data_IF_325311060964
#
_entry.id   IF_325311060964
#
_cell.length_a   1.000
_cell.length_b   1.000
_cell.length_c   1.000
_cell.angle_alpha   90.00
_cell.angle_beta   90.00
_cell.angle_gamma   90.00
#
_symmetry.space_group_name_H-M   'P 1'
#
loop_
_entity.id
_entity.type
_entity.pdbx_description
1 polymer ?
#
# COMPACT_ATOMS: atom_id res chain seq x y z
N UNK A 1 -56.93 -3.25 51.35
CA UNK A 1 -56.48 -3.92 49.94
C UNK A 1 -55.98 -3.04 48.79
N UNK A 2 -54.53 -2.24 48.97
CA UNK A 2 -54.24 -1.49 48.65
C UNK A 2 -53.19 -2.28 46.97
N UNK A 3 -54.06 -2.29 45.57
CA UNK A 3 -53.56 -2.77 44.87
C UNK A 3 -52.08 -1.99 43.93
N UNK A 4 -51.36 -1.91 44.10
CA UNK A 4 -50.09 -1.34 43.25
C UNK A 4 -50.02 -2.09 41.91
N UNK A 5 -50.39 -1.57 40.59
CA UNK A 5 -50.15 -1.97 39.64
C UNK A 5 -48.63 -1.57 38.97
N UNK A 6 -47.59 -2.61 39.38
CA UNK A 6 -46.23 -2.20 38.86
C UNK A 6 -46.22 -2.59 37.08
N UNK A 7 -45.99 -1.18 36.49
CA UNK A 7 -45.81 -1.07 34.78
C UNK A 7 -44.70 -1.33 34.50
N UNK A 8 -44.67 -2.79 34.14
CA UNK A 8 -42.98 -3.04 33.56
C UNK A 8 -43.03 -2.21 32.06
N UNK A 9 -41.97 -1.63 32.07
CA UNK A 9 -40.79 -0.84 31.16
C UNK A 9 -40.13 -1.59 30.31
N UNK A 10 -40.54 -2.57 29.20
CA UNK A 10 -39.66 -3.08 28.68
C UNK A 10 -38.60 -1.89 27.53
N UNK A 11 -37.68 -1.66 28.34
CA UNK A 11 -36.39 -1.31 27.31
C UNK A 11 -36.05 -2.04 26.13
N UNK A 12 -36.67 -1.89 25.40
CA UNK A 12 -36.14 -2.36 23.72
C UNK A 12 -34.42 -1.98 24.11
N UNK A 13 -33.47 -2.83 23.89
CA UNK A 13 -31.92 -2.46 23.81
C UNK A 13 -32.00 -2.77 21.78
N UNK A 14 -32.10 -1.72 21.41
CA UNK A 14 -32.05 -1.82 19.99
C UNK A 14 -30.23 -2.05 20.03
N UNK A 15 -29.73 -3.11 20.10
CA UNK A 15 -28.68 -3.60 19.68
C UNK A 15 -28.26 -3.29 18.18
N UNK A 16 -27.69 -1.74 17.84
CA UNK A 16 -27.11 -1.89 16.38
C UNK A 16 -26.41 -2.66 15.91
N UNK A 17 -26.93 -3.82 15.77
CA UNK A 17 -26.32 -5.13 14.29
C UNK A 17 -25.30 -3.93 13.79
N UNK A 18 -24.29 -4.72 13.19
CA UNK A 18 -23.30 -3.71 12.37
C UNK A 18 -24.06 -3.68 10.68
N UNK A 19 -24.22 -3.48 9.87
CA UNK A 19 -24.84 -3.46 8.79
C UNK A 19 -24.01 -4.91 8.23
N UNK A 20 -24.54 -5.83 7.78
CA UNK A 20 -23.79 -6.70 6.95
C UNK A 20 -23.32 -6.26 5.67
N UNK A 21 -21.99 -6.50 4.98
CA UNK A 21 -21.57 -6.50 3.59
C UNK A 21 -22.99 -6.76 2.72
N UNK A 22 -22.96 -5.62 1.70
CA UNK A 22 -24.17 -6.10 1.01
C UNK A 22 -23.66 -6.54 -1.23
N UNK A 23 -23.79 -7.24 -1.45
CA UNK A 23 -23.41 -8.06 -2.22
C UNK A 23 -24.05 -7.54 -3.94
N UNK A 24 -23.17 -7.14 -4.68
CA UNK A 24 -23.51 -6.44 -5.84
C UNK A 24 -23.93 -7.68 -7.04
N UNK A 25 -23.58 -8.89 -6.43
CA UNK A 25 -24.23 -9.91 -7.16
C UNK A 25 -25.36 -10.75 -7.12
N UNK A 26 -26.19 -9.43 -5.94
CA UNK A 26 -27.84 -10.38 -5.81
C UNK A 26 -28.49 -8.57 -6.12
N UNK A 27 -27.76 -7.84 -5.68
CA UNK A 27 -28.81 -6.55 -6.39
C UNK A 27 -27.89 -5.26 -6.53
N UNK A 28 -28.48 -4.60 -7.58
CA UNK A 28 -27.32 -3.28 -7.95
C UNK A 28 -27.07 -2.50 -6.95
N UNK A 29 -26.11 -2.13 -6.61
CA UNK A 29 -25.56 -1.02 -5.49
C UNK A 29 -25.35 0.28 -5.80
N UNK A 30 -25.91 1.35 -6.02
CA UNK A 30 -25.93 2.36 -6.50
C UNK A 30 -25.24 4.25 -5.38
N UNK A 31 -24.13 4.65 -5.77
CA UNK A 31 -23.84 5.61 -4.85
C UNK A 31 -24.44 6.70 -5.35
N UNK A 32 -25.00 7.07 -4.92
CA UNK A 32 -26.32 8.41 -5.77
C UNK A 32 -25.74 9.70 -5.24
N UNK A 33 -25.84 10.37 -6.21
CA UNK A 33 -25.65 11.94 -6.11
C UNK A 33 -24.00 12.31 -5.30
N UNK A 34 -23.40 11.62 -5.89
CA UNK A 34 -21.63 11.97 -5.51
C UNK A 34 -20.71 12.48 -6.36
N UNK A 35 -19.65 13.09 -5.83
CA UNK A 35 -18.96 13.86 -6.71
C UNK A 35 -17.65 12.77 -6.68
N UNK A 36 -17.60 12.59 -7.85
CA UNK A 36 -16.67 11.61 -8.82
C UNK A 36 -15.45 12.22 -8.55
N UNK A 37 -13.96 11.60 -8.41
CA UNK A 37 -12.71 11.87 -8.86
C UNK A 37 -12.40 10.33 -10.14
N UNK A 38 -12.86 10.53 -11.43
CA UNK A 38 -12.26 9.21 -11.74
C UNK A 38 -11.25 8.71 -12.10
N UNK A 39 -9.76 9.46 -11.90
CA UNK A 39 -7.95 9.26 -12.17
C UNK A 39 -8.18 9.04 -13.85
N UNK A 40 -8.55 9.37 -14.63
CA UNK A 40 -8.42 9.60 -15.82
C UNK A 40 -7.77 11.02 -16.65
N UNK A 41 -7.97 12.43 -15.56
CA UNK A 41 -7.38 13.23 -15.52
C UNK A 41 -7.62 14.17 -14.11
N UNK A 42 -6.86 15.28 -13.98
CA UNK A 42 -7.26 16.23 -12.85
C UNK A 42 -8.61 16.74 -12.83
N UNK A 43 -10.00 16.21 -12.73
CA UNK A 43 -10.82 16.89 -12.28
C UNK A 43 -12.24 16.18 -11.31
N UNK A 44 -13.28 16.57 -10.93
CA UNK A 44 -14.20 16.82 -10.18
C UNK A 44 -15.88 16.34 -11.16
N UNK A 45 -16.32 15.29 -11.45
CA UNK A 45 -17.75 15.42 -11.79
C UNK A 45 -18.32 15.06 -10.92
N UNK A 46 -18.86 16.38 -10.63
CA UNK A 46 -19.87 16.73 -9.50
C UNK A 46 -21.25 16.04 -9.49
N UNK A 47 -22.14 15.49 -8.31
CA UNK A 47 -23.57 15.04 -8.65
C UNK A 47 -23.70 13.88 -9.32
N UNK A 48 -23.14 12.62 -9.33
CA UNK A 48 -23.20 11.66 -10.02
C UNK A 48 -23.74 10.43 -9.52
N UNK A 49 -24.68 9.33 -10.21
CA UNK A 49 -25.19 8.06 -9.88
C UNK A 49 -23.98 7.12 -10.22
N UNK A 50 -23.54 6.64 -9.67
CA UNK A 50 -22.92 5.36 -10.00
C UNK A 50 -23.35 4.00 -10.03
N UNK A 51 -23.80 3.10 -10.94
CA UNK A 51 -24.42 1.91 -10.26
C UNK A 51 -23.09 0.89 -10.54
N UNK A 52 -23.33 0.03 -9.50
CA UNK A 52 -22.19 -1.11 -8.87
C UNK A 52 -22.98 -2.62 -9.59
N UNK A 53 -22.88 -3.11 -10.11
CA UNK A 53 -23.33 -4.61 -10.61
C UNK A 53 -22.04 -5.75 -11.12
N UNK A 54 -22.21 -6.78 -9.97
CA UNK A 54 -21.57 -8.16 -10.69
C UNK A 54 -19.95 -7.87 -10.24
N UNK A 55 -19.45 -6.45 -9.24
CA UNK A 55 -18.65 -5.82 -9.17
C UNK A 55 -17.94 -5.07 -10.13
N UNK A 56 -18.51 -4.59 -10.84
CA UNK A 56 -18.12 -3.50 -12.43
C UNK A 56 -18.80 -2.06 -11.70
N UNK A 57 -18.60 -1.29 -12.35
CA UNK A 57 -19.40 0.00 -12.71
C UNK A 57 -20.72 -0.44 -13.96
N UNK A 58 -21.53 -0.63 -13.78
CA UNK A 58 -22.09 -1.09 -15.47
C UNK A 58 -22.77 0.01 -16.11
N UNK A 59 -23.04 1.82 -15.13
CA UNK A 59 -23.19 2.55 -15.55
C UNK A 59 -23.25 3.95 -14.56
N UNK A 60 -22.46 5.17 -15.15
CA UNK A 60 -22.88 6.10 -14.52
C UNK A 60 -22.60 7.52 -15.21
N UNK A 61 -23.18 8.55 -14.83
CA UNK A 61 -23.71 9.79 -15.44
C UNK A 61 -24.19 10.67 -14.14
N UNK A 62 -25.04 11.89 -14.51
CA UNK A 62 -25.32 12.80 -13.72
C UNK A 62 -26.57 12.26 -13.03
N UNK A 63 -26.49 12.55 -11.77
CA UNK A 63 -27.70 12.29 -10.70
C UNK A 63 -29.29 12.59 -11.30
N UNK A 64 -29.94 11.44 -11.33
CA UNK A 64 -31.37 11.21 -11.96
C UNK A 64 -31.26 11.07 -13.11
N UNK A 65 -30.38 10.96 -13.73
CA UNK A 65 -30.44 10.32 -15.31
C UNK A 65 -30.25 9.22 -15.72
N UNK A 66 -29.49 8.23 -14.71
CA UNK A 66 -29.02 7.14 -14.50
C UNK A 66 -29.86 6.68 -14.45
N UNK A 67 -30.38 4.71 -15.06
CA UNK A 67 -31.29 4.18 -14.82
C UNK A 67 -30.39 3.11 -14.34
N UNK A 68 -31.41 2.74 -13.00
CA UNK A 68 -31.35 1.39 -12.27
C UNK A 68 -32.18 0.55 -11.50
N UNK A 69 -32.22 -0.27 -11.06
CA UNK A 69 -33.06 -0.92 -10.71
C UNK A 69 -34.24 -0.71 -9.26
N UNK A 70 -35.24 -0.92 -9.45
CA UNK A 70 -36.09 -0.11 -8.33
C UNK A 70 -35.67 -1.04 -7.03
N UNK A 71 -34.96 -1.80 -6.82
CA UNK A 71 -34.86 -3.06 -6.04
C UNK A 71 -33.37 -2.69 -5.81
N UNK A 72 -32.15 -1.98 -6.23
CA UNK A 72 -31.24 -1.33 -6.06
C UNK A 72 -30.78 -1.11 -4.05
N UNK A 73 -30.18 -1.03 -4.14
CA UNK A 73 -29.34 -0.31 -2.91
C UNK A 73 -28.60 0.79 -2.79
N UNK A 74 -29.01 1.47 -2.07
CA UNK A 74 -29.11 3.25 -2.46
C UNK A 74 -28.13 3.67 -1.39
N UNK A 75 -26.81 4.00 -1.54
CA UNK A 75 -26.09 4.46 -0.70
C UNK A 75 -25.82 6.23 -1.11
N UNK A 76 -26.89 7.08 -0.35
CA UNK A 76 -26.72 8.44 -0.59
C UNK A 76 -25.70 9.03 -0.26
N UNK A 77 -24.81 9.95 -1.11
CA UNK A 77 -23.88 10.28 -1.19
C UNK A 77 -23.26 11.89 -1.52
N UNK A 78 -24.42 12.84 -1.37
CA UNK A 78 -24.47 14.13 -1.60
C UNK A 78 -23.22 14.65 -0.83
N UNK A 79 -22.58 15.77 -1.35
CA UNK A 79 -21.08 16.72 -0.72
C UNK A 79 -19.99 15.54 -0.51
N UNK A 80 -20.46 14.02 -0.60
CA UNK A 80 -19.09 12.98 -0.82
C UNK A 80 -18.64 13.10 -1.78
N UNK A 81 -17.36 12.30 -1.68
CA UNK A 81 -16.25 12.37 -2.86
C UNK A 81 -16.05 10.62 -3.22
N UNK A 82 -15.79 10.20 -4.23
CA UNK A 82 -15.60 8.66 -4.48
C UNK A 82 -14.73 8.55 -5.59
N UNK A 83 -13.59 7.79 -4.85
CA UNK A 83 -12.53 7.42 -5.81
C UNK A 83 -12.09 5.97 -6.17
N UNK A 84 -11.57 5.65 -6.88
CA UNK A 84 -10.91 4.56 -6.97
C UNK A 84 -10.02 3.95 -5.28
N UNK A 85 -10.66 2.05 -5.35
CA UNK A 85 -9.63 1.74 -4.11
C UNK A 85 -8.15 1.86 -4.54
N UNK A 86 -7.49 2.40 -3.04
CA UNK A 86 -6.17 2.56 -2.86
C UNK A 86 -5.64 1.37 -3.06
N UNK A 87 -4.13 0.87 -3.77
CA UNK A 87 -3.74 -0.39 -3.49
C UNK A 87 -2.27 0.15 -2.83
N UNK A 88 -1.87 -0.65 -1.75
CA UNK A 88 -0.65 -0.98 -0.75
C UNK A 88 0.03 -1.74 -1.95
N UNK A 89 1.44 -0.96 -2.51
CA UNK A 89 2.11 -1.43 -3.09
C UNK A 89 3.55 -2.10 -2.21
N UNK A 90 3.36 -1.69 -1.14
CA UNK A 90 4.31 -2.74 -0.41
C UNK A 90 4.30 -2.99 1.30
N UNK A 91 3.88 -4.54 1.11
CA UNK A 91 2.95 -4.59 2.72
C UNK A 91 3.68 -5.81 3.06
N UNK A 92 3.89 -6.20 4.77
CA UNK A 92 4.08 -7.39 5.16
C UNK A 92 2.88 -8.32 5.82
N UNK A 93 2.45 -8.93 4.70
CA UNK A 93 1.37 -9.72 5.68
C UNK A 93 2.13 -10.55 7.18
N UNK A 94 1.79 -10.97 7.85
CA UNK A 94 2.37 -12.54 8.57
C UNK A 94 2.95 -13.39 8.29
N UNK A 95 4.27 -13.60 8.39
CA UNK A 95 4.45 -14.73 7.89
C UNK A 95 4.24 -16.10 8.75
N UNK A 96 3.00 -16.84 8.94
CA UNK A 96 2.61 -18.08 9.95
C UNK A 96 1.96 -18.63 9.18
N UNK A 97 1.49 -19.66 9.89
CA UNK A 97 0.54 -20.78 9.68
C UNK A 97 -1.11 -20.74 9.23
N UNK A 98 -1.24 -19.34 10.57
CA UNK A 98 -2.42 -19.17 11.12
C UNK A 98 -3.27 -18.04 9.91
N UNK A 99 -4.55 -17.87 9.39
CA UNK A 99 -4.99 -17.10 8.75
C UNK A 99 -5.49 -15.86 9.62
N UNK A 100 -5.82 -16.16 10.57
CA UNK A 100 -5.93 -14.94 11.54
C UNK A 100 -5.37 -13.69 11.86
N UNK A 101 -4.55 -13.95 11.97
CA UNK A 101 -3.33 -12.45 12.23
C UNK A 101 -2.55 -12.33 10.72
N UNK A 102 -3.01 -12.64 9.33
CA UNK A 102 -3.18 -12.50 8.46
C UNK A 102 -4.14 -11.04 7.85
N UNK A 103 -5.73 -12.26 8.37
CA UNK A 103 -7.19 -11.37 8.07
C UNK A 103 -7.22 -9.99 9.12
N UNK A 104 -6.31 -9.97 10.10
CA UNK A 104 -6.24 -8.92 11.15
C UNK A 104 -5.40 -7.84 10.06
N UNK A 105 -4.63 -8.13 9.37
CA UNK A 105 -3.43 -7.01 8.85
C UNK A 105 -4.57 -6.71 7.29
N UNK A 106 -5.20 -7.67 7.00
CA UNK A 106 -5.75 -7.25 5.56
C UNK A 106 -7.53 -6.48 6.02
N UNK A 107 -7.88 -6.63 7.38
CA UNK A 107 -9.03 -5.65 7.46
C UNK A 107 -8.16 -4.29 8.14
N UNK A 108 -7.64 -4.33 9.01
CA UNK A 108 -7.22 -2.73 8.86
C UNK A 108 -6.38 -2.23 7.67
N UNK A 109 -6.27 -2.91 6.91
CA UNK A 109 -6.15 -2.40 5.01
C UNK A 109 -7.27 -1.89 4.57
N UNK A 110 -8.36 -2.83 4.46
CA UNK A 110 -9.44 -2.72 3.97
C UNK A 110 -9.98 -1.51 4.55
N UNK A 111 -10.31 -1.28 5.38
CA UNK A 111 -10.55 -0.39 7.08
C UNK A 111 -10.46 1.08 6.27
N UNK A 112 -9.24 0.96 6.14
CA UNK A 112 -8.28 2.42 5.46
C UNK A 112 -8.56 2.42 3.68
N UNK A 113 -9.80 1.71 3.58
CA UNK A 113 -10.10 2.03 1.51
C UNK A 113 -8.76 1.24 0.75
N UNK A 114 -8.03 0.69 1.57
CA UNK A 114 -6.87 -0.06 0.47
C UNK A 114 -7.82 -1.66 -0.05
N UNK A 115 -8.06 -1.79 -1.47
CA UNK A 115 -8.31 -2.89 -1.77
C UNK A 115 -7.40 -3.56 -2.29
N UNK A 116 -6.32 -3.13 -2.48
CA UNK A 116 -5.28 -4.42 -2.91
C UNK A 116 -4.07 -4.21 -2.25
N UNK A 117 -3.27 -5.26 -2.17
CA UNK A 117 -2.15 -5.32 -1.16
C UNK A 117 -1.04 -6.45 -1.86
N UNK A 118 0.50 -5.37 -2.31
CA UNK A 118 1.47 -6.28 -2.72
C UNK A 118 1.99 -6.52 -1.57
N UNK A 119 1.99 -7.81 -1.01
CA UNK A 119 2.69 -8.33 0.21
C UNK A 119 4.61 -8.48 -0.25
N UNK A 120 5.44 -7.96 -0.11
CA UNK A 120 6.81 -7.88 -0.12
C UNK A 120 7.68 -9.19 0.23
N UNK A 121 7.08 -9.65 1.12
CA UNK A 121 7.52 -11.29 1.38
C UNK A 121 6.43 -12.54 2.09
N UNK A 122 6.72 -13.32 1.32
CA UNK A 122 5.95 -14.35 1.19
C UNK A 122 6.03 -15.72 1.67
N UNK A 123 4.65 -16.00 2.04
CA UNK A 123 5.11 -17.26 3.21
C UNK A 123 4.05 -18.50 2.18
N UNK A 124 4.04 -19.69 2.82
CA UNK A 124 3.32 -20.59 1.47
C UNK A 124 1.37 -20.38 2.16
N UNK A 125 1.05 -20.04 3.01
CA UNK A 125 -0.36 -19.50 3.47
C UNK A 125 -0.71 -18.25 2.84
N UNK A 126 0.04 -17.49 2.18
CA UNK A 126 -0.92 -16.43 1.63
C UNK A 126 -1.02 -16.72 0.20
N UNK A 127 -0.78 -17.78 -0.20
CA UNK A 127 -1.23 -18.45 -1.81
C UNK A 127 -2.63 -18.93 -0.83
N UNK A 128 -2.90 -19.18 -0.07
CA UNK A 128 -4.24 -20.28 0.73
C UNK A 128 -5.28 -18.79 0.87
N UNK A 129 -4.79 -17.82 0.87
CA UNK A 129 -5.36 -16.81 1.51
C UNK A 129 -5.44 -16.09 0.60
N UNK A 130 -4.87 -15.97 -0.31
CA UNK A 130 -4.74 -15.61 -1.90
C UNK A 130 -6.16 -15.99 -2.90
N UNK A 131 -5.92 -18.05 -2.47
CA UNK A 131 -7.60 -18.03 -3.11
C UNK A 131 -8.38 -18.50 -2.42
N UNK A 132 -8.27 -17.88 -1.37
CA UNK A 132 -9.76 -18.01 -0.39
C UNK A 132 -10.29 -16.29 -0.97
N UNK A 133 -9.74 -15.45 -0.84
CA UNK A 133 -10.17 -13.83 -1.41
C UNK A 133 -10.74 -14.30 -3.36
N UNK A 134 -9.71 -14.67 -3.96
CA UNK A 134 -10.20 -15.18 -5.26
C UNK A 134 -11.61 -15.72 -5.13
N UNK A 135 -11.96 -16.83 -4.99
CA UNK A 135 -13.31 -17.48 -4.43
C UNK A 135 -14.12 -16.64 -3.78
N UNK A 136 -13.99 -15.49 -3.10
CA UNK A 136 -14.85 -14.95 -2.32
C UNK A 136 -15.23 -15.39 -1.04
N UNK A 137 -14.71 -16.42 -0.87
CA UNK A 137 -14.86 -17.11 0.67
C UNK A 137 -14.41 -15.93 1.54
N UNK A 138 -13.18 -15.38 1.33
CA UNK A 138 -12.98 -14.61 2.57
C UNK A 138 -13.36 -12.63 1.44
N UNK A 139 -13.98 -11.95 2.42
CA UNK A 139 -13.64 -10.99 1.91
C UNK A 139 -12.42 -10.13 2.69
N UNK A 140 -11.58 -9.64 1.87
CA UNK A 140 -10.33 -9.06 1.82
C UNK A 140 -9.84 -8.07 0.80
N UNK A 141 -8.57 -7.58 0.54
CA UNK A 141 -7.95 -6.78 -0.31
C UNK A 141 -7.43 -7.56 -1.57
N UNK A 142 -7.68 -7.77 -2.40
CA UNK A 142 -6.94 -8.40 -3.35
C UNK A 142 -5.34 -8.19 -3.00
N UNK A 143 -4.94 -9.85 -2.63
CA UNK A 143 -3.71 -10.27 -2.87
C UNK A 143 -2.72 -10.38 -3.90
N UNK A 144 -1.47 -9.49 -3.82
CA UNK A 144 -0.75 -10.37 -4.57
C UNK A 144 0.47 -10.39 -3.45
N UNK A 145 1.47 -11.81 -3.92
CA UNK A 145 2.62 -12.19 -3.14
C UNK A 145 3.95 -12.34 -3.84
N UNK A 146 4.72 -12.31 -3.44
CA UNK A 146 6.38 -12.46 -3.73
C UNK A 146 6.02 -13.68 -2.78
N UNK A 147 7.22 -14.78 -3.21
CA UNK A 147 7.70 -15.62 -2.53
C UNK A 147 8.76 -15.41 -1.30
N UNK A 148 9.01 -16.31 -0.77
CA UNK A 148 10.35 -15.81 0.53
C UNK A 148 11.01 -15.15 0.07
N UNK A 149 11.75 -14.14 0.62
CA UNK A 149 13.36 -13.39 -0.12
C UNK A 149 14.15 -14.10 -1.04
N UNK A 150 15.45 -13.30 -1.42
CA UNK A 150 16.39 -13.59 -1.83
C UNK A 150 17.36 -12.76 -0.98
N UNK A 151 17.87 -13.15 -0.28
CA UNK A 151 19.11 -12.44 0.22
C UNK A 151 20.50 -13.16 0.48
N UNK A 152 21.16 -12.68 1.34
CA UNK A 152 22.61 -13.31 1.39
C UNK A 152 22.69 -14.59 2.24
N UNK A 153 21.69 -15.03 2.73
CA UNK A 153 21.68 -16.33 3.64
C UNK A 153 20.71 -17.34 2.71
N UNK A 154 19.69 -16.76 1.90
CA UNK A 154 19.29 -18.02 1.37
C UNK A 154 19.49 -17.91 -0.03
N UNK A 155 19.91 -16.84 -0.77
CA UNK A 155 20.28 -17.15 -2.16
C UNK A 155 22.03 -17.10 -2.41
N UNK A 156 22.68 -17.68 -1.90
CA UNK A 156 23.98 -17.74 -1.38
C UNK A 156 24.69 -18.09 -2.76
N UNK A 157 24.29 -18.81 -3.84
CA UNK A 157 24.53 -20.00 -4.56
C UNK A 157 23.90 -19.94 -6.25
N UNK A 158 24.30 -19.54 -7.41
CA UNK A 158 23.90 -19.67 -8.23
C UNK A 158 22.70 -20.87 -8.64
N UNK A 159 23.07 -21.86 -7.91
CA UNK A 159 22.27 -23.12 -8.24
C UNK A 159 21.57 -23.12 -7.36
N UNK A 160 21.35 -22.54 -5.97
CA UNK A 160 19.96 -22.68 -5.61
C UNK A 160 19.36 -21.69 -5.46
N UNK A 161 19.82 -20.37 -5.90
CA UNK A 161 19.05 -19.07 -6.44
C UNK A 161 18.11 -19.82 -7.80
N UNK A 162 18.97 -20.80 -8.46
CA UNK A 162 18.09 -20.86 -9.86
C UNK A 162 16.74 -21.72 -9.03
N UNK A 163 17.46 -22.56 -8.19
CA UNK A 163 16.34 -23.68 -7.15
C UNK A 163 14.99 -23.18 -6.79
N UNK A 164 15.66 -21.80 -6.06
CA UNK A 164 14.30 -21.09 -5.64
C UNK A 164 13.62 -20.07 -6.82
N UNK A 165 14.38 -20.05 -7.75
CA UNK A 165 13.18 -19.58 -8.63
C UNK A 165 12.12 -20.20 -9.38
N UNK A 166 12.61 -21.55 -9.52
CA UNK A 166 11.99 -22.36 -10.25
C UNK A 166 10.55 -22.98 -9.16
N UNK A 167 11.12 -23.10 -7.68
CA UNK A 167 10.38 -23.09 -6.70
C UNK A 167 9.37 -22.32 -6.87
N UNK A 168 9.24 -21.03 -6.41
CA UNK A 168 8.57 -20.14 -6.37
C UNK A 168 7.44 -19.46 -7.62
N UNK A 169 8.00 -20.11 -8.34
CA UNK A 169 7.21 -20.30 -9.87
C UNK A 169 6.61 -20.93 -9.92
N UNK A 170 6.51 -22.21 -9.71
CA UNK A 170 5.79 -22.95 -10.01
C UNK A 170 4.88 -23.39 -8.89
N UNK A 171 4.74 -22.95 -7.70
CA UNK A 171 4.09 -22.67 -6.50
C UNK A 171 3.19 -21.64 -6.49
N UNK A 172 3.46 -20.37 -7.72
CA UNK A 172 2.02 -19.65 -8.17
C UNK A 172 1.94 -18.27 -7.11
N UNK A 173 3.29 -18.17 -6.94
CA UNK A 173 3.81 -16.60 -6.95
C UNK A 173 4.15 -15.84 -7.38
N UNK A 174 3.30 -14.79 -7.75
CA UNK A 174 3.32 -13.62 -8.52
C UNK A 174 4.45 -12.97 -8.95
N UNK A 175 5.53 -12.77 -8.00
CA UNK A 175 6.94 -11.90 -8.47
C UNK A 175 8.04 -12.62 -7.40
N UNK A 176 9.13 -12.35 -7.42
CA UNK A 176 10.23 -12.72 -6.86
C UNK A 176 10.77 -11.44 -5.88
N UNK A 177 11.07 -11.53 -4.72
CA UNK A 177 11.47 -10.16 -4.38
C UNK A 177 12.93 -10.19 -3.33
N UNK A 178 13.95 -9.06 -4.40
CA UNK A 178 15.03 -9.19 -3.30
C UNK A 178 15.46 -8.24 -2.39
N UNK A 179 16.14 -9.00 -1.47
CA UNK A 179 17.05 -8.19 0.03
C UNK A 179 18.49 -8.25 -0.14
N UNK A 180 18.61 -7.38 0.63
CA UNK A 180 20.23 -7.27 0.67
C UNK A 180 21.12 -8.68 0.54
N UNK A 181 22.56 -8.15 0.08
CA UNK A 181 23.40 -9.08 0.69
C UNK A 181 23.56 -10.43 -0.60
N UNK A 182 22.13 -10.34 -1.59
CA UNK A 182 22.41 -11.35 -2.79
C UNK A 182 23.81 -11.43 -3.55
N UNK A 183 24.67 -12.61 -4.05
CA UNK A 183 25.79 -12.11 -4.32
C UNK A 183 25.91 -11.49 -6.21
N UNK A 184 26.82 -10.99 -6.33
CA UNK A 184 26.33 -10.68 -7.60
C UNK A 184 26.10 -11.92 -8.85
N UNK A 185 27.44 -13.08 -8.54
CA UNK A 185 26.77 -14.18 -9.65
C UNK A 185 24.93 -14.72 -9.01
N UNK A 186 24.61 -15.11 -7.81
CA UNK A 186 23.49 -15.49 -7.82
C UNK A 186 22.53 -14.28 -8.42
N UNK A 187 22.42 -13.03 -7.95
CA UNK A 187 21.46 -12.45 -8.68
C UNK A 187 21.66 -12.53 -10.50
N UNK A 188 22.73 -12.86 -11.01
CA UNK A 188 22.82 -12.94 -12.31
C UNK A 188 22.12 -13.95 -12.90
N UNK A 189 22.29 -15.08 -11.96
CA UNK A 189 21.52 -16.44 -11.85
C UNK A 189 19.89 -16.01 -12.08
N UNK A 190 19.53 -15.34 -10.76
CA UNK A 190 17.89 -14.77 -10.62
C UNK A 190 17.52 -14.56 -12.09
N UNK A 191 18.36 -13.35 -12.47
CA UNK A 191 17.87 -12.86 -13.89
C UNK A 191 17.28 -13.38 -14.98
N UNK A 192 18.84 -14.31 -15.42
CA UNK A 192 18.39 -15.30 -16.25
C UNK A 192 17.24 -15.74 -16.04
N UNK A 193 17.05 -16.87 -14.98
CA UNK A 193 16.09 -17.96 -14.70
C UNK A 193 14.27 -17.28 -14.84
N UNK A 194 14.80 -16.03 -14.25
CA UNK A 194 12.99 -15.40 -13.69
C UNK A 194 12.90 -14.57 -15.21
N UNK A 195 13.80 -14.25 -16.12
CA UNK A 195 13.17 -14.03 -17.85
C UNK A 195 12.78 -15.27 -18.46
N UNK A 196 13.51 -16.76 -17.97
CA UNK A 196 12.91 -17.56 -18.67
C UNK A 196 11.33 -18.23 -18.62
N UNK A 197 11.31 -17.36 -16.95
CA UNK A 197 9.86 -18.58 -16.80
C UNK A 197 9.16 -17.18 -16.28
N UNK A 198 9.26 -15.80 -16.90
CA UNK A 198 8.45 -14.37 -17.20
C UNK A 198 7.87 -14.08 -15.84
N UNK A 199 8.50 -14.58 -14.80
CA UNK A 199 8.24 -13.63 -13.65
C UNK A 199 9.17 -12.94 -13.07
N UNK A 200 8.40 -11.49 -13.03
CA UNK A 200 9.18 -10.46 -12.24
C UNK A 200 9.79 -10.65 -11.00
N UNK A 201 10.35 -9.41 -10.51
CA UNK A 201 11.35 -9.78 -9.72
C UNK A 201 11.39 -7.95 -9.38
N UNK A 202 11.58 -8.13 -8.03
CA UNK A 202 11.84 -6.66 -7.61
C UNK A 202 12.20 -6.42 -6.11
N UNK A 203 12.38 -4.98 -5.22
CA UNK A 203 12.72 -4.94 -3.85
C UNK A 203 13.82 -4.28 -3.84
N UNK A 204 14.74 -4.46 -2.81
CA UNK A 204 16.10 -3.84 -2.74
C UNK A 204 17.08 -4.14 -3.96
N UNK A 205 18.20 -3.02 -3.86
CA UNK A 205 19.26 -3.13 -4.88
C UNK A 205 20.76 -3.37 -3.84
N UNK A 206 21.11 -4.84 -4.33
CA UNK A 206 21.87 -5.62 -3.35
C UNK A 206 22.94 -4.57 -3.57
N UNK A 207 24.43 -4.15 -2.48
CA UNK A 207 25.37 -3.16 -2.96
C UNK A 207 26.57 -4.01 -3.96
N UNK A 208 26.49 -5.08 -3.96
CA UNK A 208 27.11 -5.57 -4.84
C UNK A 208 26.65 -5.95 -6.46
N UNK A 209 25.43 -5.76 -6.23
CA UNK A 209 24.60 -5.40 -8.11
C UNK A 209 24.77 -3.94 -8.33
N UNK A 210 24.44 -3.59 -7.60
CA UNK A 210 24.34 -1.87 -7.87
C UNK A 210 23.07 -1.12 -8.76
N UNK A 211 23.47 -0.27 -8.57
CA UNK A 211 21.66 0.61 -8.87
C UNK A 211 21.74 0.48 -10.63
N UNK A 212 22.50 0.88 -11.19
CA UNK A 212 22.59 0.72 -12.98
C UNK A 212 22.85 -0.89 -13.54
N UNK A 213 23.34 -1.87 -12.79
CA UNK A 213 22.84 -3.12 -13.48
C UNK A 213 21.13 -3.18 -13.04
N UNK A 214 20.93 -3.17 -11.42
CA UNK A 214 19.86 -3.37 -11.43
C UNK A 214 18.77 -2.65 -12.73
N UNK A 215 18.66 -1.73 -13.25
CA UNK A 215 18.17 -0.87 -14.63
C UNK A 215 18.41 -2.01 -15.38
N UNK A 216 19.49 -2.09 -15.65
CA UNK A 216 20.16 -2.76 -17.22
C UNK A 216 19.46 -4.17 -16.85
N UNK A 217 19.01 -4.79 -15.55
CA UNK A 217 18.66 -6.22 -15.70
C UNK A 217 16.92 -6.13 -15.30
N UNK A 218 16.14 -4.93 -15.63
CA UNK A 218 14.82 -5.11 -16.04
C UNK A 218 13.87 -5.06 -14.39
N UNK A 219 14.38 -5.04 -13.60
CA UNK A 219 13.59 -4.87 -12.18
C UNK A 219 12.39 -4.41 -12.30
N UNK A 220 11.34 -5.04 -12.18
CA UNK A 220 9.84 -4.27 -12.30
C UNK A 220 9.66 -3.39 -10.94
N UNK A 221 10.14 -3.47 -10.35
CA UNK A 221 10.17 -2.34 -9.49
C UNK A 221 11.35 -2.24 -8.15
N UNK A 222 11.70 -1.12 -7.76
CA UNK A 222 12.77 -0.80 -7.13
C UNK A 222 12.19 -0.58 -5.42
N UNK A 223 12.34 -1.04 -4.53
CA UNK A 223 11.87 -0.41 -3.05
C UNK A 223 12.56 0.43 -2.38
N UNK A 224 12.40 1.24 -1.40
CA UNK A 224 13.33 2.02 -0.23
C UNK A 224 14.15 2.89 -1.13
N UNK A 225 14.34 3.07 -1.81
CA UNK A 225 14.83 4.27 -2.37
C UNK A 225 16.62 4.39 -1.80
N UNK A 226 17.17 3.03 -1.37
CA UNK A 226 18.54 3.08 -0.45
C UNK A 226 19.23 2.82 -1.61
N UNK A 227 19.42 2.03 -2.57
CA UNK A 227 19.71 1.15 -4.06
C UNK A 227 19.55 2.96 -4.83
N UNK A 228 19.45 3.86 -5.08
CA UNK A 228 19.35 5.07 -5.67
C UNK A 228 20.03 6.06 -5.08
N UNK A 229 19.93 6.20 -3.82
CA UNK A 229 20.58 7.26 -2.88
C UNK A 229 22.24 6.46 -2.91
N UNK A 230 22.76 5.24 -2.83
CA UNK A 230 23.66 4.67 -2.98
C UNK A 230 24.21 4.88 -4.40
N UNK A 231 23.43 5.05 -5.28
CA UNK A 231 23.62 4.88 -7.10
C UNK A 231 23.97 5.91 -6.65
N UNK A 232 24.08 7.60 -6.36
CA UNK A 232 24.47 8.72 -6.22
C UNK A 232 25.73 9.11 -5.43
N UNK A 233 26.36 7.69 -5.22
CA UNK A 233 27.89 7.98 -4.47
C UNK A 233 28.83 7.69 -5.20
N UNK A 234 29.60 8.87 -5.63
CA UNK A 234 30.76 8.41 -6.56
C UNK A 234 31.38 7.74 -5.59
N UNK A 235 31.81 6.54 -6.27
CA UNK A 235 32.52 5.46 -5.70
C UNK A 235 32.03 4.15 -4.84
N UNK A 236 30.69 4.55 -4.71
CA UNK A 236 30.09 3.91 -3.16
C UNK A 236 31.33 2.28 -3.08
N UNK A 237 30.93 1.69 -3.94
CA UNK A 237 31.22 0.10 -4.09
C UNK A 237 32.83 -0.20 -3.23
N UNK A 238 33.64 0.91 -2.85
CA UNK A 238 34.62 1.27 -1.88
C UNK A 238 34.44 1.94 -0.75
N UNK A 239 33.09 2.21 -0.26
CA UNK A 239 32.81 2.27 1.18
C UNK A 239 32.20 1.53 1.16
N UNK A 240 32.36 1.08 2.91
CA UNK A 240 31.92 -0.54 3.44
C UNK A 240 30.57 0.13 4.33
N UNK A 241 29.69 -0.91 3.69
CA UNK A 241 27.99 -1.27 4.33
C UNK A 241 27.62 -0.26 5.34
N UNK A 242 28.18 0.13 6.45
CA UNK A 242 28.54 -0.05 7.73
C UNK A 242 28.58 1.19 7.65
N UNK A 243 28.71 2.04 6.59
CA UNK A 243 29.71 3.64 6.56
C UNK A 243 28.65 4.35 5.98
N UNK A 244 28.20 3.51 5.38
CA UNK A 244 26.74 4.32 4.11
C UNK A 244 25.45 4.49 4.98
N UNK A 245 25.50 3.12 6.12
CA UNK A 245 24.41 3.25 6.98
C UNK A 245 23.19 2.35 6.59
N UNK A 246 21.87 2.17 7.50
CA UNK A 246 21.24 1.63 7.51
C UNK A 246 20.17 2.22 6.00
N UNK A 247 19.70 1.29 4.73
CA UNK A 247 18.81 2.67 4.01
C UNK A 247 19.71 3.45 3.29
N UNK A 248 21.13 3.91 3.32
CA UNK A 248 21.52 4.67 3.12
C UNK A 248 21.61 6.21 4.01
N UNK A 249 21.18 6.10 4.60
CA UNK A 249 21.03 7.25 5.78
C UNK A 249 22.27 8.21 6.08
N UNK A 250 23.60 7.49 6.20
CA UNK A 250 24.48 8.53 6.11
C UNK A 250 25.26 8.88 4.70
N UNK A 251 24.22 7.96 3.65
CA UNK A 251 24.55 8.85 2.02
C UNK A 251 24.14 10.12 1.30
N UNK A 252 23.37 11.15 2.30
CA UNK A 252 23.09 12.06 1.36
C UNK A 252 24.37 13.28 1.27
N UNK A 253 24.84 12.66 2.57
CA UNK A 253 26.48 14.14 2.51
C UNK A 253 27.07 13.98 1.84
N UNK A 254 27.20 12.55 0.72
CA UNK A 254 27.97 11.83 -0.19
C UNK A 254 27.46 11.89 -1.93
N UNK A 255 25.86 12.15 -1.72
CA UNK A 255 25.21 12.35 -3.02
C UNK A 255 25.71 12.95 -4.04
N UNK A 256 25.86 12.68 -5.50
CA UNK A 256 26.31 13.55 -6.55
C UNK A 256 25.18 13.66 -7.36
N UNK A 257 24.28 14.80 -6.84
CA UNK A 257 23.00 15.50 -7.60
C UNK A 257 22.81 15.43 -8.88
N UNK A 258 24.26 15.85 -9.67
CA UNK A 258 24.29 15.89 -11.10
C UNK A 258 24.02 14.61 -11.56
N UNK A 259 23.91 12.97 -11.13
CA UNK A 259 23.73 11.57 -11.25
C UNK A 259 22.37 11.48 -11.50
N UNK A 260 21.39 12.49 -10.89
CA UNK A 260 19.69 12.48 -10.93
C UNK A 260 19.60 11.82 -12.65
N UNK A 261 20.18 13.20 -13.58
CA UNK A 261 19.04 13.43 -15.10
C UNK A 261 19.69 11.69 -15.24
N UNK A 262 20.73 10.60 -15.05
CA UNK A 262 20.93 9.75 -15.91
C UNK A 262 19.99 8.73 -15.20
N UNK A 263 20.30 8.98 -13.92
CA UNK A 263 19.60 7.62 -13.36
C UNK A 263 17.84 7.80 -13.91
N UNK A 264 17.05 8.82 -13.75
CA UNK A 264 15.83 9.02 -14.18
C UNK A 264 15.53 8.33 -15.28
N UNK A 265 16.60 8.95 -16.25
CA UNK A 265 16.38 8.44 -17.99
C UNK A 265 17.04 6.13 -18.25
N UNK A 266 17.21 6.67 -17.07
CA UNK A 266 17.75 4.64 -16.92
C UNK A 266 16.07 4.49 -16.45
N UNK A 267 16.02 4.37 -15.14
CA UNK A 267 14.35 3.96 -15.12
C UNK A 267 13.59 4.64 -15.64
N UNK A 268 13.14 5.27 -16.47
CA UNK A 268 12.05 5.74 -17.37
C UNK A 268 12.37 4.66 -18.52
N UNK A 269 13.61 4.80 -19.06
CA UNK A 269 13.61 3.50 -20.24
C UNK A 269 13.56 2.34 -20.52
N UNK A 270 13.68 1.88 -18.87
CA UNK A 270 13.61 0.50 -18.79
C UNK A 270 12.24 0.20 -17.99
N UNK A 271 11.51 1.05 -17.97
CA UNK A 271 10.21 1.06 -17.00
C UNK A 271 10.05 0.50 -16.04
N UNK A 272 10.56 1.26 -14.96
CA UNK A 272 11.30 0.63 -13.71
C UNK A 272 10.38 1.45 -12.54
N UNK A 273 9.72 1.02 -12.09
CA UNK A 273 8.22 1.63 -10.59
C UNK A 273 9.68 1.68 -10.27
N UNK A 274 8.79 2.74 -8.59
CA UNK A 274 9.32 3.46 -7.63
C UNK A 274 8.83 2.93 -6.40
N UNK A 275 9.16 2.45 -5.31
CA UNK A 275 8.21 2.61 -4.23
C UNK A 275 8.61 2.38 -3.14
N UNK A 276 8.99 4.41 -2.78
CA UNK A 276 9.87 5.03 -2.25
C UNK A 276 9.73 4.46 -0.60
N UNK A 277 8.41 4.56 -0.04
CA UNK A 277 8.31 4.25 1.89
C UNK A 277 8.46 4.83 2.54
N UNK A 278 8.23 6.06 1.80
CA UNK A 278 9.22 7.49 2.62
C UNK A 278 8.24 7.25 4.15
N UNK A 279 6.95 6.90 4.29
CA UNK A 279 6.57 6.84 5.52
C UNK A 279 7.39 6.04 6.34
N UNK A 280 8.14 4.83 6.27
CA UNK A 280 9.04 4.37 6.89
C UNK A 280 9.98 4.62 7.36
N UNK A 281 10.49 6.05 5.98
CA UNK A 281 12.09 6.94 6.69
C UNK A 281 11.45 8.06 7.57
N UNK A 282 10.77 8.46 7.03
CA UNK A 282 10.04 9.63 8.66
C UNK A 282 9.18 9.45 9.44
N UNK A 283 8.77 7.41 9.54
CA UNK A 283 8.68 7.62 11.10
C UNK A 283 9.77 6.90 11.79
N UNK A 284 10.59 6.11 11.04
CA UNK A 284 11.48 5.73 11.69
C UNK A 284 12.58 6.05 11.84
N UNK A 285 12.62 7.33 11.36
CA UNK A 285 13.82 8.52 11.94
C UNK A 285 13.06 9.67 12.80
N UNK A 286 11.89 10.02 12.22
CA UNK A 286 11.38 11.00 13.10
C UNK A 286 11.64 11.56 14.66
N UNK A 287 12.82 12.36 13.64
CA UNK A 287 14.39 13.06 15.02
C UNK A 287 13.58 14.23 15.50
N UNK A 288 12.37 14.51 15.54
CA UNK A 288 11.76 15.53 16.25
C UNK A 288 10.86 15.63 17.21
N UNK A 289 10.57 13.88 17.02
CA UNK A 289 9.44 13.15 18.21
C UNK A 289 10.18 12.49 18.77
N UNK A 290 9.45 12.25 20.24
CA UNK A 290 9.59 11.30 21.16
C UNK A 290 9.60 9.63 20.92
N UNK A 291 9.93 8.27 20.79
CA UNK A 291 9.60 7.03 20.59
C UNK A 291 8.05 7.13 21.69
N UNK A 292 7.69 7.81 22.49
CA UNK A 292 6.03 7.91 23.32
C UNK A 292 5.32 8.74 22.83
N UNK A 293 5.75 9.66 22.01
CA UNK A 293 4.57 10.39 21.59
C UNK A 293 4.37 9.59 19.62
N UNK A 294 5.22 8.66 19.51
CA UNK A 294 5.14 8.04 18.47
C UNK A 294 4.08 6.73 18.59
N UNK A 295 4.54 5.97 19.49
CA UNK A 295 3.65 5.26 20.41
C UNK A 295 2.74 5.12 20.92
N UNK A 296 2.09 6.70 21.05
CA UNK A 296 0.89 7.45 21.51
C UNK A 296 -0.16 7.70 20.10
N UNK A 297 0.47 7.67 19.25
CA UNK A 297 -0.70 8.44 18.20
C UNK A 297 -1.76 7.06 18.03
N UNK A 298 -3.29 7.63 17.40
CA UNK A 298 -4.44 7.27 17.60
C UNK A 298 -4.24 4.97 16.94
N UNK A 299 -3.96 5.56 15.91
CA UNK A 299 -3.97 4.11 15.52
C UNK A 299 -2.55 2.70 15.81
N UNK A 300 -2.39 3.66 17.36
CA UNK A 300 -1.36 2.56 17.63
C UNK A 300 -1.86 1.55 18.59
N UNK A 301 -3.17 2.06 18.85
CA UNK A 301 -4.31 0.87 19.36
C UNK A 301 -4.37 -0.62 19.26
N UNK A 302 -3.94 -0.29 17.68
CA UNK A 302 -4.71 -1.72 16.42
C UNK A 302 -3.41 -2.51 16.67
N UNK A 303 -2.15 -2.10 17.24
CA UNK A 303 -0.84 -2.95 17.57
C UNK A 303 -0.86 -3.32 18.77
N UNK A 304 -0.21 -4.67 18.66
CA UNK A 304 0.21 -5.71 20.25
C UNK A 304 1.53 -5.07 21.08
N UNK A 305 1.32 -5.12 22.40
CA UNK A 305 2.62 -4.29 23.35
C UNK A 305 4.05 -4.50 23.02
N UNK A 306 3.74 -5.73 22.46
CA UNK A 306 5.21 -6.50 21.94
C UNK A 306 5.89 -5.72 20.61
N UNK A 307 4.62 -5.23 19.46
CA UNK A 307 5.00 -5.40 18.71
C UNK A 307 5.79 -3.69 18.55
N UNK A 308 4.72 -3.06 19.72
CA UNK A 308 4.89 -1.41 19.76
C UNK A 308 6.58 -1.43 19.90
N UNK A 309 6.31 -2.04 21.68
CA UNK A 309 7.70 -1.93 21.99
C UNK A 309 8.74 -2.30 21.41
N UNK A 310 9.17 -3.14 20.18
CA UNK A 310 10.09 -3.78 19.38
C UNK A 310 10.24 -2.18 18.43
N UNK A 311 8.94 -1.84 17.98
CA UNK A 311 9.13 -0.40 17.48
C UNK A 311 9.87 0.95 17.91
N UNK A 312 9.65 0.67 19.03
CA UNK A 312 10.04 1.81 20.20
C UNK A 312 11.58 1.60 20.12
N UNK A 313 11.40 0.26 20.69
CA UNK A 313 13.59 0.15 20.25
C UNK A 313 14.61 0.13 19.06
N UNK A 314 13.73 0.16 18.05
CA UNK A 314 14.12 0.21 16.85
C UNK A 314 14.73 1.53 16.63
N UNK A 315 13.51 2.62 16.53
CA UNK A 315 13.80 4.02 16.84
C UNK A 315 14.44 4.37 17.62
N UNK A 316 14.52 3.97 19.19
CA UNK A 316 15.58 4.59 19.94
C UNK A 316 16.89 4.26 19.67
N UNK A 317 16.83 2.83 18.78
CA UNK A 317 18.57 2.06 18.45
C UNK A 317 19.21 3.52 17.28
N UNK A 318 18.30 3.44 16.00
CA UNK A 318 18.47 3.88 14.90
C UNK A 318 18.98 5.59 15.32
N UNK A 319 18.65 6.36 16.59
CA UNK A 319 18.67 7.58 16.45
C UNK A 319 20.08 7.50 17.04
N UNK A 320 20.61 6.70 18.07
CA UNK A 320 22.19 6.68 18.38
C UNK A 320 23.32 6.56 17.19
N UNK A 321 22.48 6.40 16.28
CA UNK A 321 23.95 5.94 15.19
C UNK A 321 24.12 7.28 14.44
N UNK A 322 23.02 8.17 14.46
CA UNK A 322 23.58 9.72 13.66
C UNK A 322 22.60 10.40 14.16
N UNK A 323 22.88 12.15 13.67
CA UNK A 323 22.61 13.60 14.27
C UNK A 323 21.28 13.70 13.54
N UNK A 324 20.60 14.63 14.24
CA UNK A 324 19.03 15.36 13.67
C UNK A 324 19.09 16.12 11.96
N UNK A 325 20.81 16.51 12.42
CA UNK A 325 21.04 17.27 10.72
C UNK A 325 21.59 16.54 9.49
N UNK A 326 21.98 15.20 10.22
CA UNK A 326 22.26 14.12 8.74
C UNK A 326 20.93 13.68 8.27
N UNK A 327 19.60 13.24 9.09
CA UNK A 327 18.29 12.67 8.99
C UNK A 327 17.25 13.67 8.20
N UNK A 328 17.49 14.95 8.57
CA UNK A 328 17.46 16.11 7.72
C UNK A 328 17.43 16.19 6.56
N UNK A 329 18.78 16.19 6.16
CA UNK A 329 19.48 16.01 4.96
C UNK A 329 19.00 14.40 4.40
N UNK A 330 18.70 13.57 4.80
CA UNK A 330 18.54 12.20 4.29
C UNK A 330 17.21 12.23 3.63
N UNK A 331 16.16 12.97 4.72
CA UNK A 331 14.62 13.36 4.43
C UNK A 331 15.02 14.06 3.13
N UNK A 332 15.25 15.03 3.27
CA UNK A 332 14.98 16.08 2.13
C UNK A 332 15.60 15.61 0.98
N UNK A 333 16.78 14.45 0.59
CA UNK A 333 17.64 14.16 -0.73
C UNK A 333 16.45 12.89 -1.19
N UNK A 334 15.30 12.45 -0.34
CA UNK A 334 14.31 11.75 -0.79
C UNK A 334 13.50 11.79 -1.73
N UNK A 335 12.57 13.01 -0.56
CA UNK A 335 11.90 13.81 -1.28
C UNK A 335 12.48 14.83 -2.20
N UNK A 336 13.35 14.92 -2.24
CA UNK A 336 14.24 15.41 -4.14
C UNK A 336 13.92 14.54 -5.10
N UNK A 337 14.09 13.17 -4.78
CA UNK A 337 14.27 11.55 -5.59
C UNK A 337 13.12 11.55 -6.19
N UNK A 338 12.17 11.60 -5.13
CA UNK A 338 10.63 11.60 -5.40
C UNK A 338 10.30 12.33 -6.13
N UNK A 339 10.78 13.65 -5.88
CA UNK A 339 10.07 14.87 -6.93
C UNK A 339 10.71 14.75 -8.36
N UNK A 340 12.08 14.30 -8.24
CA UNK A 340 12.94 14.05 -9.83
C UNK A 340 11.95 13.08 -10.64
N UNK A 341 12.02 11.71 -9.43
CA UNK A 341 11.18 10.90 -10.56
C UNK A 341 10.11 11.32 -10.93
N UNK A 342 8.73 12.00 -10.41
CA UNK A 342 7.54 12.72 -11.22
C UNK A 342 7.95 13.51 -12.15
N UNK A 343 9.17 14.79 -12.18
CA UNK A 343 9.24 15.64 -13.25
C UNK A 343 9.68 14.66 -14.64
N UNK A 344 10.12 13.39 -14.65
CA UNK A 344 10.81 12.84 -14.92
C UNK A 344 9.88 11.49 -15.73
N UNK A 345 8.43 11.81 -15.10
CA UNK A 345 7.85 10.51 -15.55
C UNK A 345 8.03 8.70 -15.48
N UNK A 346 8.91 8.93 -14.46
CA UNK A 346 9.35 7.68 -13.69
C UNK A 346 7.93 7.39 -12.82
N UNK A 347 7.75 6.13 -13.00
CA UNK A 347 6.64 5.28 -12.59
C UNK A 347 7.17 5.35 -10.98
N UNK A 348 5.54 5.81 -9.78
CA UNK A 348 6.37 5.85 -8.28
C UNK A 348 4.91 5.36 -8.35
N UNK A 349 4.80 4.30 -7.01
CA UNK A 349 3.75 3.33 -6.55
C UNK A 349 3.28 3.45 -5.24
N UNK A 350 2.24 3.74 -4.52
CA UNK A 350 1.52 4.20 -2.86
C UNK A 350 2.45 2.40 -2.14
N UNK A 351 3.26 2.71 -1.23
CA UNK A 351 3.71 1.90 -0.20
C UNK A 351 4.34 2.14 0.99
N UNK A 352 3.65 1.81 2.19
CA UNK A 352 4.07 2.06 3.21
C UNK A 352 5.48 1.24 4.11
N UNK A 353 5.63 0.13 3.37
CA UNK A 353 6.11 -1.24 4.55
C UNK A 353 5.60 -1.38 5.70
N UNK A 354 4.11 -1.34 5.79
CA UNK A 354 3.55 -1.94 6.79
C UNK A 354 3.27 -3.21 6.85
N UNK A 355 2.91 -3.51 8.36
CA UNK A 355 3.41 -3.01 9.32
C UNK A 355 4.88 -3.33 9.63
N UNK A 356 5.74 -2.18 10.02
CA UNK A 356 7.14 -1.95 10.28
C UNK A 356 7.29 -0.42 11.04
N UNK A 357 8.03 -0.64 11.87
CA UNK A 357 8.33 0.61 12.76
C UNK A 357 7.24 2.17 12.83
N UNK A 358 6.05 1.97 14.06
CA UNK A 358 4.94 2.98 13.86
C UNK A 358 4.12 2.73 12.39
N UNK A 359 4.06 2.09 11.40
CA UNK A 359 3.56 2.17 10.44
C UNK A 359 2.62 1.08 10.71
N UNK A 360 1.48 1.67 10.97
CA UNK A 360 0.41 0.75 10.84
C UNK A 360 -0.50 0.14 9.77
N UNK A 361 -0.79 -1.13 9.52
CA UNK A 361 -1.19 -1.49 8.52
C UNK A 361 -2.88 -0.51 7.78
N UNK A 362 -2.91 -0.06 6.28
CA UNK A 362 -4.14 0.85 6.25
C UNK A 362 -3.59 2.50 6.13
N UNK A 363 -3.51 2.54 7.70
CA UNK A 363 -3.22 4.18 8.07
C UNK A 363 -1.91 4.59 7.80
N UNK A 364 -0.66 4.21 7.92
CA UNK A 364 0.41 4.33 6.55
C UNK A 364 0.32 4.54 5.66
N UNK A 365 -0.35 4.00 4.89
CA UNK A 365 -0.76 4.37 3.29
C UNK A 365 -0.99 6.00 3.29
N UNK A 366 -1.85 6.54 3.89
CA UNK A 366 -2.67 7.72 3.72
C UNK A 366 -1.66 8.73 4.36
N UNK A 367 -0.31 7.93 5.40
CA UNK A 367 0.73 9.10 6.22
C UNK A 367 1.99 9.28 4.17
N UNK A 368 2.03 8.12 3.52
CA UNK A 368 2.67 7.98 2.69
C UNK A 368 2.30 8.88 1.52
N UNK A 369 0.69 8.94 1.00
CA UNK A 369 0.25 10.26 0.58
C UNK A 369 0.59 11.35 1.11
N UNK A 370 0.55 11.65 1.98
CA UNK A 370 0.97 12.87 2.44
C UNK A 370 2.21 12.94 2.39
N UNK A 371 3.03 12.40 2.45
CA UNK A 371 4.84 12.61 2.27
C UNK A 371 5.24 12.82 1.05
N UNK A 372 3.95 11.80 0.10
CA UNK A 372 4.12 12.46 -1.71
C UNK A 372 3.90 13.88 -1.49
N UNK A 373 2.57 14.27 -1.42
CA UNK A 373 2.51 16.11 -1.07
C UNK A 373 3.78 16.69 -0.47
N UNK A 374 4.30 16.44 0.48
CA UNK A 374 5.44 17.47 0.80
C UNK A 374 6.55 17.46 0.69
N UNK A 375 7.01 16.25 -0.37
CA UNK A 375 7.58 16.06 -1.49
C UNK A 375 7.45 17.09 -3.00
N UNK A 376 6.34 17.40 -2.45
CA UNK A 376 5.97 18.47 -4.05
C UNK A 376 5.40 17.90 -5.00
N UNK A 377 4.68 16.67 -4.90
CA UNK A 377 2.80 16.22 -5.84
C UNK A 377 2.11 16.71 -5.59
N UNK A 378 1.07 17.20 -6.57
CA UNK A 378 -0.11 17.74 -6.38
C UNK A 378 -0.75 16.63 -5.36
N UNK A 379 -1.75 16.66 -4.63
CA UNK A 379 -2.91 15.37 -4.48
C UNK A 379 -3.51 14.68 -5.30
N UNK A 380 -3.66 15.41 -6.58
CA UNK A 380 -4.25 13.97 -7.57
C UNK A 380 -3.03 12.99 -7.80
N UNK A 381 -1.58 14.47 -8.05
CA UNK A 381 -0.73 12.86 -8.42
C UNK A 381 -0.23 11.85 -7.43
N UNK A 382 -0.28 12.29 -5.83
CA UNK A 382 -0.19 11.12 -4.75
C UNK A 382 -1.35 9.89 -5.24
N UNK A 383 -2.32 10.64 -5.45
CA UNK A 383 -3.40 9.61 -5.64
C UNK A 383 -3.70 8.83 -6.85
N UNK A 384 -2.71 9.32 -7.98
CA UNK A 384 -2.86 8.32 -9.19
C UNK A 384 -1.16 7.23 -8.53
N UNK A 385 -0.69 7.49 -7.65
CA UNK A 385 0.35 6.16 -7.21
C UNK A 385 -0.31 4.87 -6.40
N UNK A 386 -1.68 5.38 -5.85
CA UNK A 386 -2.65 4.34 -5.35
C UNK A 386 -3.75 3.65 -6.00
N UNK A 387 -3.97 4.45 -7.11
CA UNK A 387 -4.97 3.83 -8.06
C UNK A 387 -4.78 3.67 -9.31
N UNK A 388 -4.73 4.44 -10.25
CA UNK A 388 -4.52 4.06 -11.86
C UNK A 388 -3.00 3.53 -12.08
N UNK A 389 -1.64 4.32 -11.29
CA UNK A 389 -0.61 3.57 -11.61
C UNK A 389 -0.05 2.13 -10.97
N UNK A 390 -0.92 1.55 -10.09
CA UNK A 390 -1.01 0.30 -9.87
C UNK A 390 -1.52 -0.81 -10.50
N UNK A 391 -2.91 -0.31 -11.51
CA UNK A 391 -3.05 -1.04 -12.32
C UNK A 391 -2.38 -1.10 -13.38
N UNK A 392 -1.63 0.26 -14.46
CA UNK A 392 -0.53 -0.11 -15.13
C UNK A 392 0.46 -0.48 -14.76
N UNK A 393 1.03 -0.84 -13.92
CA UNK A 393 1.86 -1.59 -13.19
C UNK A 393 1.61 -3.06 -13.32
N UNK A 394 0.67 -3.79 -12.90
CA UNK A 394 -0.04 -4.75 -13.26
C UNK A 394 -0.59 -5.43 -14.64
N UNK A 395 -0.56 -4.34 -15.49
CA UNK A 395 -1.11 -4.54 -17.01
C UNK A 395 -2.66 -4.64 -16.85
N UNK A 396 -3.64 -4.10 -15.68
CA UNK A 396 -4.77 -4.42 -15.70
C UNK A 396 -5.87 -2.84 -16.06
N UNK A 397 -5.75 -2.35 -17.23
CA UNK A 397 -6.04 -1.52 -17.97
C UNK A 397 -8.41 -0.50 -16.81
N UNK A 398 -8.93 -1.79 -16.79
CA UNK A 398 -10.10 -1.97 -16.26
C UNK A 398 -10.05 -1.27 -14.56
N UNK A 399 -8.92 -1.04 -13.88
CA UNK A 399 -8.48 -0.63 -12.54
C UNK A 399 -7.96 0.18 -12.52
N UNK A 400 -8.51 0.56 -10.89
CA UNK A 400 -7.25 2.00 -10.63
C UNK A 400 -8.64 3.49 -11.25
N UNK A 401 -9.98 3.28 -11.78
CA UNK A 401 -10.83 4.28 -11.71
C UNK A 401 -11.70 4.12 -11.97
N UNK A 402 -12.73 5.07 -11.70
CA UNK A 402 -14.16 5.73 -11.99
C UNK A 402 -14.63 5.50 -12.93
N UNK A 403 -14.84 4.51 -14.01
CA UNK A 403 -15.39 4.54 -15.01
C UNK A 403 -16.69 3.53 -15.27
N UNK A 404 -17.35 3.73 -16.29
CA UNK A 404 -17.98 2.30 -16.84
C UNK A 404 -17.60 1.60 -17.18
N UNK A 405 -17.76 0.00 -16.95
CA UNK A 405 -16.80 -0.77 -17.16
C UNK A 405 -15.59 -1.38 -16.27
N UNK A 406 -14.91 -0.31 -15.63
CA UNK A 406 -14.32 -0.28 -14.26
C UNK A 406 -14.39 -1.38 -13.31
N UNK A 407 -13.44 -2.22 -12.94
CA UNK A 407 -13.91 -2.89 -11.32
C UNK A 407 -13.92 -1.96 -10.13
N UNK A 408 -14.97 -2.43 -9.86
CA UNK A 408 -15.60 -1.42 -8.75
C UNK A 408 -15.20 -1.61 -7.07
N UNK A 409 -13.54 -1.35 -7.29
CA UNK A 409 -13.01 -1.26 -5.88
C UNK A 409 -13.00 0.24 -5.83
N UNK A 410 -13.47 0.87 -4.65
CA UNK A 410 -13.86 2.06 -4.61
C UNK A 410 -13.72 2.27 -3.41
N UNK A 411 -13.46 4.05 -2.83
CA UNK A 411 -13.76 4.08 -1.60
C UNK A 411 -14.31 6.16 -1.37
N UNK A 412 -15.67 5.80 -0.78
CA UNK A 412 -16.56 7.16 -0.40
C UNK A 412 -15.99 7.74 0.81
N UNK A 413 -15.24 8.74 0.33
CA UNK A 413 -14.92 10.32 1.05
C UNK A 413 -15.85 10.70 1.61
N UNK A 414 -15.83 11.65 2.94
CA UNK A 414 -16.25 12.84 3.57
C UNK A 414 -15.59 13.48 3.31
N UNK A 415 -15.19 13.87 2.31
CA UNK A 415 -14.13 15.51 1.97
C UNK A 415 -13.45 15.07 1.23
N UNK A 416 -13.01 16.61 0.55
CA UNK A 416 -12.20 16.51 -0.95
C UNK A 416 -10.77 16.27 -0.96
N UNK A 417 -10.37 14.62 -1.62
CA UNK A 417 -8.90 15.51 -1.14
C UNK A 417 -8.14 16.02 -2.50
N UNK A 418 -8.67 16.49 -3.07
CA UNK A 418 -7.87 17.10 -3.94
C UNK A 418 -7.84 18.52 -3.32
N UNK A 419 -8.56 19.00 -2.15
CA UNK A 419 -7.92 20.34 -1.60
C UNK A 419 -7.01 19.87 -0.71
N UNK A 420 -7.26 18.70 -0.04
CA UNK A 420 -6.45 18.31 1.39
C UNK A 420 -6.32 16.72 1.00
N UNK A 421 -4.82 15.94 1.23
CA UNK A 421 -4.91 14.74 0.86
C UNK A 421 -4.90 13.74 2.17
N UNK A 422 -5.42 14.25 3.04
CA UNK A 422 -5.95 14.10 4.89
C UNK A 422 -6.91 13.47 4.90
N UNK A 423 -7.78 13.86 3.61
CA UNK A 423 -9.25 13.62 3.34
C UNK A 423 -9.74 12.03 2.74
N UNK A 424 -8.28 11.58 2.26
CA UNK A 424 -8.55 10.28 2.21
C UNK A 424 -8.69 9.11 3.79
N UNK A 425 -8.28 9.79 4.98
CA UNK A 425 -8.70 8.97 5.89
C UNK A 425 -9.69 9.33 6.36
N UNK A 426 -11.19 10.40 6.01
CA UNK A 426 -12.26 9.97 6.21
C UNK A 426 -13.44 9.47 5.35
N UNK A 427 -12.95 8.43 5.79
CA UNK A 427 -14.02 7.03 4.93
C UNK A 427 -15.18 6.59 5.59
N UNK A 428 -16.31 7.12 4.35
CA UNK A 428 -17.82 6.61 4.47
C UNK A 428 -18.40 4.70 4.16
N UNK A 429 -17.07 4.74 3.50
CA UNK A 429 -17.52 2.90 2.75
C UNK A 429 -16.36 2.69 2.10
N UNK A 430 -16.27 1.35 1.60
CA UNK A 430 -15.41 0.71 0.43
C UNK A 430 -15.81 -0.60 0.09
N UNK A 431 -16.34 -0.04 -1.38
CA UNK A 431 -16.54 -1.28 -2.50
C UNK A 431 -15.59 -1.67 -2.55
N UNK A 432 -15.53 -3.30 -2.48
CA UNK A 432 -14.39 -4.49 -2.51
C UNK A 432 -14.71 -5.35 -3.16
N UNK A 433 -14.21 -5.79 -3.79
CA UNK A 433 -14.70 -7.04 -5.13
C UNK A 433 -16.42 -6.81 -5.46
N UNK A 434 -17.59 -7.39 -4.72
CA UNK A 434 -18.53 -7.44 -5.13
C UNK A 434 -19.64 -7.19 -4.01
N UNK A 435 -18.70 -6.45 -2.82
CA UNK A 435 -18.98 -6.04 -1.44
C UNK A 435 -19.01 -4.63 -1.12
N UNK A 436 -20.12 -4.21 -1.29
CA UNK A 436 -20.25 -3.04 -0.16
C UNK A 436 -20.29 -3.20 1.62
N UNK A 437 -19.07 -2.34 1.86
CA UNK A 437 -18.67 -2.36 3.14
C UNK A 437 -19.15 -0.94 3.46
N UNK A 438 -19.94 -1.20 4.57
CA UNK A 438 -20.26 0.41 5.00
C UNK A 438 -19.26 0.98 6.32
N UNK A 439 -19.12 2.51 6.82
CA UNK A 439 -18.78 2.72 7.67
C UNK A 439 -18.40 1.85 8.94
N UNK A 440 -20.23 1.79 9.06
CA UNK A 440 -20.89 0.80 10.61
C UNK A 440 -19.91 -0.23 10.74
N UNK A 441 -19.92 -1.19 9.73
CA UNK A 441 -19.16 -2.00 9.57
C UNK A 441 -17.52 -2.52 9.83
N UNK A 442 -17.16 -1.76 8.95
CA UNK A 442 -15.78 -1.35 9.27
C UNK A 442 -15.17 -0.49 10.57
N UNK A 443 -15.70 -0.07 11.15
CA UNK A 443 -15.81 0.60 12.99
C UNK A 443 -16.03 -0.93 13.35
N UNK A 444 -17.08 -1.44 13.33
CA UNK A 444 -17.03 -3.15 14.30
C UNK A 444 -16.16 -3.71 13.91
N UNK A 445 -15.70 -3.76 12.58
CA UNK A 445 -14.44 -4.86 12.50
C UNK A 445 -13.29 -4.36 12.91
N UNK A 446 -12.46 -2.72 12.76
CA UNK A 446 -11.70 -2.46 13.97
C UNK A 446 -11.71 -2.26 15.60
N UNK A 447 -13.04 -2.38 15.87
CA UNK A 447 -13.66 -2.75 16.97
C UNK A 447 -13.13 -3.87 17.73
N UNK A 448 -13.19 -4.93 17.08
CA UNK A 448 -12.74 -6.49 17.79
C UNK A 448 -11.05 -6.42 17.11
N UNK A 449 -10.54 -6.01 16.44
CA UNK A 449 -9.00 -5.58 16.63
C UNK A 449 -8.71 -5.03 17.90
N UNK A 450 -9.13 -3.73 17.97
CA UNK A 450 -8.64 -3.01 19.33
C UNK A 450 -9.12 -3.64 20.55
N UNK A 451 -10.03 -4.87 20.61
CA UNK A 451 -10.13 -5.19 22.05
C UNK A 451 -9.18 -6.68 22.01
N UNK A 452 -8.68 -6.37 21.26
CA UNK A 452 -7.52 -8.30 21.03
C UNK A 452 -5.85 -7.56 21.46
N UNK A 453 -5.71 -6.38 20.84
CA UNK A 453 -4.30 -5.65 21.50
C UNK A 453 -5.00 -4.64 22.99
#
# INVERSE_FOLDING_TARGET
MKNALSIFIAFLFFQASAQEPVDSKQREIVIQSVNVIPMDYEHVLENQDVVVKDGVISDMGPSGRVRFSKKAFIIPAEGKFLIPGLNEMHAHIPQTDELTPMLEVMTLFAANGITTVRSMLGHIKHLELKAKIETGEVIAPTLYTSGPSFNGNTATTPQVTVAMVHEQFSMGYDFLKIHPGVPLASFNALVKEAKKEKIPFAGHVPAEVGIWHAIESDYKSIDHLDGMIEGLIPNVQKIPANQIGLFAVHGAGRADLSLLPKMMKGLFSHHIWIVPTEALAERWLAYDKTSKELAAAPEMKYMDEATTQKWIEAHEEILKHSTADEFKKFIELRKKIILECKNNDVGILLGSDAPQVFNVPGFSAHHELQYYVNAGLTPYEALLTGTAKPAAYFDRPNCGMVMTGSIADLVLLNGNPLEDIKQTQNIEGVMMHTHWLSKEYLDAELKKIEKKH
#
